data_IF_189832009212
#
_entry.id   IF_189832009212
#
_cell.length_a   1.000
_cell.length_b   1.000
_cell.length_c   1.000
_cell.angle_alpha   90.00
_cell.angle_beta   90.00
_cell.angle_gamma   90.00
#
_symmetry.space_group_name_H-M   'P 1'
#
loop_
_entity.id
_entity.type
_entity.pdbx_description
1 polymer ?
#
# COMPACT_ATOMS: atom_id res chain seq x y z
N UNK A 1 -4.27 24.93 -5.23
CA UNK A 1 -4.09 23.65 -4.79
C UNK A 1 -5.16 22.49 -5.00
N UNK A 2 -5.02 21.67 -5.45
CA UNK A 2 -6.15 21.06 -5.84
C UNK A 2 -5.36 19.65 -4.53
N UNK A 3 -6.15 19.49 -3.45
CA UNK A 3 -5.77 18.19 -2.67
C UNK A 3 -5.51 16.69 -3.02
N UNK A 4 -4.45 16.12 -2.72
CA UNK A 4 -4.78 14.78 -3.67
C UNK A 4 -6.09 13.83 -2.46
N UNK A 5 -6.27 13.07 -3.44
CA UNK A 5 -7.92 12.44 -3.18
C UNK A 5 -7.36 10.71 -2.37
N UNK A 6 -6.14 10.65 -2.97
CA UNK A 6 -5.97 8.96 -2.87
C UNK A 6 -5.53 8.71 -1.68
N UNK A 7 -5.78 7.44 -0.45
CA UNK A 7 -5.55 7.57 0.52
C UNK A 7 -4.10 6.51 0.39
N UNK A 8 -2.98 6.49 0.75
CA UNK A 8 -2.05 5.55 0.68
C UNK A 8 -1.21 4.52 1.77
N UNK A 9 -1.42 3.28 1.49
CA UNK A 9 -0.93 2.52 2.42
C UNK A 9 0.17 1.86 1.76
N UNK A 10 1.53 2.12 2.82
CA UNK A 10 2.77 1.19 2.15
C UNK A 10 3.27 0.75 3.36
N UNK A 11 3.14 -0.96 2.56
CA UNK A 11 3.99 -1.75 3.42
C UNK A 11 5.38 -1.95 3.23
N UNK A 12 5.71 -2.14 5.55
CA UNK A 12 7.11 -1.46 5.96
C UNK A 12 7.56 -3.06 6.33
N UNK A 13 7.20 -3.92 6.63
CA UNK A 13 7.38 -5.46 6.63
C UNK A 13 8.90 -5.41 6.25
N UNK A 14 9.54 -6.37 6.62
CA UNK A 14 11.09 -6.74 6.16
C UNK A 14 11.58 -7.00 5.22
N UNK A 15 10.51 -7.67 4.57
CA UNK A 15 10.34 -8.06 3.21
C UNK A 15 10.38 -6.85 1.87
N UNK A 16 9.97 -6.00 2.18
CA UNK A 16 9.98 -4.76 1.29
C UNK A 16 11.31 -3.96 1.59
N UNK A 17 11.76 -4.41 2.34
CA UNK A 17 13.56 -3.57 2.80
C UNK A 17 13.96 -3.20 1.12
N UNK A 18 14.37 -4.00 0.23
CA UNK A 18 14.78 -4.46 -0.80
C UNK A 18 14.32 -2.87 -1.60
N UNK A 19 12.58 -2.74 -1.51
CA UNK A 19 12.44 -1.88 -2.68
C UNK A 19 12.15 -0.51 -1.62
N UNK A 20 12.46 -0.66 -0.74
CA UNK A 20 11.98 0.60 0.11
C UNK A 20 12.22 1.86 -0.59
N UNK A 21 13.64 2.30 -0.96
CA UNK A 21 14.16 3.36 -1.72
C UNK A 21 13.35 3.63 -2.53
N UNK A 22 13.37 2.87 -3.96
CA UNK A 22 12.46 3.12 -4.79
C UNK A 22 10.93 3.44 -4.80
N UNK A 23 10.23 2.77 -3.99
CA UNK A 23 8.84 2.92 -3.58
C UNK A 23 8.63 4.42 -2.74
N UNK A 24 9.64 4.90 -1.91
CA UNK A 24 9.28 6.20 -1.93
C UNK A 24 9.89 7.14 -2.73
N UNK A 25 10.82 7.17 -3.49
CA UNK A 25 10.98 8.09 -4.44
C UNK A 25 10.09 8.10 -5.32
N UNK A 26 9.35 6.95 -5.83
CA UNK A 26 7.87 6.66 -6.36
C UNK A 26 6.56 7.68 -5.97
N UNK A 27 6.59 7.47 -4.66
CA UNK A 27 5.43 8.52 -4.07
C UNK A 27 5.90 9.72 -3.56
N UNK A 28 7.47 10.13 -3.36
CA UNK A 28 7.22 11.25 -3.39
C UNK A 28 7.11 11.78 -4.81
N UNK A 29 7.59 11.68 -5.93
CA UNK A 29 7.18 11.99 -7.34
C UNK A 29 5.87 11.92 -6.99
N UNK A 30 5.12 11.31 -7.00
CA UNK A 30 3.05 11.44 -6.59
C UNK A 30 2.98 12.39 -5.81
N UNK A 31 3.33 12.54 -4.19
CA UNK A 31 3.06 13.15 -3.60
C UNK A 31 1.89 14.14 -3.88
N UNK A 32 1.60 15.15 -5.00
CA UNK A 32 0.30 16.14 -4.90
C UNK A 32 -0.90 15.28 -5.37
N UNK A 33 -0.64 14.19 -6.02
CA UNK A 33 -2.35 13.21 -6.05
C UNK A 33 -2.26 12.40 -4.31
N UNK A 34 -1.58 12.27 -3.52
CA UNK A 34 -1.85 11.72 -2.21
C UNK A 34 -2.53 12.93 -1.30
N UNK A 35 -3.47 11.55 -0.84
CA UNK A 35 -3.98 12.58 0.17
C UNK A 35 -3.44 12.48 1.55
N UNK A 36 -3.27 13.48 2.64
CA UNK A 36 -2.18 13.36 3.77
C UNK A 36 -3.55 13.09 5.00
N UNK A 37 -2.86 12.61 5.85
CA UNK A 37 -1.74 12.51 6.02
C UNK A 37 -1.48 10.66 5.00
N UNK A 38 -0.37 10.08 4.62
CA UNK A 38 0.06 9.50 4.22
C UNK A 38 0.37 8.21 5.06
N UNK A 39 0.12 6.81 4.70
CA UNK A 39 0.18 5.85 6.15
C UNK A 39 1.35 4.60 5.57
N UNK A 40 1.70 4.05 6.65
CA UNK A 40 2.58 2.86 6.26
C UNK A 40 1.64 1.69 7.09
N UNK A 41 2.20 0.63 6.78
CA UNK A 41 1.48 -0.59 7.89
C UNK A 41 2.09 -1.94 8.19
N UNK A 42 1.67 -2.47 9.33
CA UNK A 42 2.69 -3.75 9.52
C UNK A 42 1.62 -3.88 10.08
N UNK A 43 1.40 -5.18 11.32
CA UNK A 43 0.38 -5.28 11.75
C UNK A 43 -0.43 -4.06 12.96
N UNK A 44 -0.42 -2.82 12.49
CA UNK A 44 -0.83 -1.91 12.87
C UNK A 44 -0.51 -0.48 11.86
N UNK A 45 -1.57 0.19 11.68
CA UNK A 45 -1.23 1.54 10.69
C UNK A 45 -1.32 2.84 10.96
N UNK A 46 0.67 3.31 10.80
CA UNK A 46 1.06 4.41 11.41
C UNK A 46 0.76 5.55 9.97
N UNK A 47 1.04 6.84 10.82
CA UNK A 47 1.34 7.70 9.97
C UNK A 47 3.04 7.88 9.49
N UNK A 48 2.98 8.27 8.37
CA UNK A 48 3.92 7.57 7.61
C UNK A 48 4.80 9.67 6.81
N UNK A 49 6.02 9.83 7.06
CA UNK A 49 6.54 10.92 6.45
C UNK A 49 7.96 10.54 5.85
N UNK A 50 7.92 11.44 4.19
CA UNK A 50 8.93 11.18 3.74
C UNK A 50 9.96 12.74 4.02
N UNK A 51 10.81 12.08 5.04
CA UNK A 51 11.93 13.65 5.35
C UNK A 51 13.44 13.19 4.63
N UNK A 52 14.05 14.15 4.06
CA UNK A 52 15.27 13.71 3.51
C UNK A 52 15.17 12.47 2.40
N UNK A 53 14.20 12.32 1.74
CA UNK A 53 14.07 11.32 1.31
C UNK A 53 13.92 10.08 1.45
N UNK A 54 14.46 9.59 2.66
CA UNK A 54 13.66 8.64 3.37
C UNK A 54 12.77 8.27 4.44
N UNK A 55 11.94 7.56 4.34
CA UNK A 55 10.83 7.35 4.88
C UNK A 55 10.48 6.89 6.35
N UNK A 56 9.65 7.91 7.06
CA UNK A 56 9.94 7.95 8.76
C UNK A 56 8.23 7.45 9.16
N UNK A 57 8.73 6.20 9.98
CA UNK A 57 7.24 5.45 10.35
C UNK A 57 7.57 5.05 11.80
N UNK A 58 6.78 4.09 12.42
CA UNK A 58 6.94 3.18 13.54
C UNK A 58 6.33 1.78 12.86
N UNK A 59 7.30 0.91 13.30
CA UNK A 59 6.69 -0.29 12.28
C UNK A 59 6.79 -1.73 13.62
N UNK A 60 5.67 -2.74 13.40
CA UNK A 60 6.26 -3.99 14.56
C UNK A 60 7.08 -4.91 13.72
N UNK A 61 7.34 -4.99 12.28
CA UNK A 61 8.20 -6.18 11.68
C UNK A 61 6.84 -6.92 10.82
N UNK A 62 5.73 -6.79 11.31
CA UNK A 62 4.45 -7.85 10.62
C UNK A 62 4.37 -7.53 9.70
N UNK A 63 2.79 -8.09 8.78
CA UNK A 63 1.92 -7.47 8.14
C UNK A 63 0.68 -8.06 8.74
N UNK A 64 0.21 -6.86 8.32
CA UNK A 64 -2.06 -6.95 8.50
C UNK A 64 -2.60 -6.74 7.74
N UNK A 65 -3.19 -6.99 6.63
CA UNK A 65 -4.20 -6.50 5.40
C UNK A 65 -5.02 -6.23 6.49
N UNK A 66 -5.80 -6.93 7.83
CA UNK A 66 -7.08 -6.53 8.47
C UNK A 66 -6.52 -4.99 9.40
N UNK A 67 -5.47 -4.73 9.66
CA UNK A 67 -5.40 -3.65 10.11
C UNK A 67 -5.49 -2.00 9.25
N UNK A 68 -5.49 -2.86 7.90
CA UNK A 68 -5.47 -1.87 6.82
C UNK A 68 -6.96 -1.31 6.63
N UNK A 69 -7.44 -2.46 6.31
CA UNK A 69 -9.31 -3.01 6.03
C UNK A 69 -9.95 -1.96 7.26
N UNK A 70 -9.49 -2.25 8.42
CA UNK A 70 -10.37 -1.48 9.75
C UNK A 70 -9.92 0.11 9.29
N UNK A 71 -9.00 0.32 9.22
CA UNK A 71 -8.63 1.33 9.26
C UNK A 71 -9.39 2.66 8.28
N UNK A 72 -9.36 2.04 6.98
CA UNK A 72 -10.41 2.19 5.67
C UNK A 72 -11.64 2.53 6.31
N UNK A 73 -12.63 1.30 7.04
CA UNK A 73 -13.69 1.45 7.40
C UNK A 73 -13.97 2.62 8.24
N UNK A 74 -13.12 2.68 9.09
CA UNK A 74 -13.00 4.07 9.95
C UNK A 74 -12.94 5.33 9.30
N UNK A 75 -11.97 5.62 8.28
CA UNK A 75 -11.62 7.01 7.30
C UNK A 75 -12.37 7.32 6.45
N UNK A 76 -12.91 6.28 5.93
CA UNK A 76 -13.59 6.16 4.55
C UNK A 76 -13.58 7.34 3.66
N UNK A 77 -11.76 6.75 3.01
CA UNK A 77 -11.33 7.94 2.44
C UNK A 77 -11.99 7.98 0.66
N UNK A 78 -12.98 7.24 0.24
CA UNK A 78 -13.38 7.06 -1.07
C UNK A 78 -12.41 6.14 -1.75
N UNK A 79 -11.15 6.49 -1.89
CA UNK A 79 -10.25 6.26 -2.60
C UNK A 79 -8.91 5.12 -1.80
N UNK A 80 -8.54 4.23 -2.05
CA UNK A 80 -7.60 4.14 -1.50
C UNK A 80 -6.33 3.39 -2.28
N UNK A 81 -5.24 3.03 -2.00
CA UNK A 81 -4.11 2.15 -2.44
C UNK A 81 -3.43 1.74 -1.69
N UNK A 82 -3.17 0.49 -1.58
CA UNK A 82 -2.17 -0.56 -0.44
C UNK A 82 -1.37 -0.70 -1.97
N UNK A 83 0.23 -0.77 -0.92
CA UNK A 83 1.44 -0.99 -1.97
C UNK A 83 1.84 -2.58 -0.93
N UNK A 84 2.61 -3.16 -1.51
CA UNK A 84 2.59 -4.30 -0.48
C UNK A 84 3.10 -5.54 -1.68
N UNK A 85 4.44 -6.60 -0.89
CA UNK A 85 4.18 -7.42 -1.30
C UNK A 85 3.45 -8.73 -1.46
N UNK A 86 2.20 -8.95 -1.13
CA UNK A 86 1.20 -9.77 -1.14
C UNK A 86 1.24 -10.86 -0.38
N UNK A 87 2.26 -10.63 0.31
CA UNK A 87 2.69 -11.71 1.99
C UNK A 87 1.52 -11.38 2.92
N UNK A 88 0.21 -11.74 2.30
CA UNK A 88 -0.25 -11.00 3.68
C UNK A 88 -1.28 -12.74 3.97
N UNK A 89 -2.31 -12.11 5.09
CA UNK A 89 -3.40 -13.06 6.04
C UNK A 89 -4.35 -13.10 4.62
N UNK A 90 -5.60 -14.45 5.87
CA UNK A 90 -6.39 -14.63 4.40
C UNK A 90 -7.16 -12.84 5.10
N UNK A 91 -7.83 -12.09 4.68
CA UNK A 91 -8.58 -10.62 5.15
C UNK A 91 -10.12 -11.27 5.43
N UNK A 92 -10.40 -10.68 6.84
CA UNK A 92 -11.65 -11.21 7.78
C UNK A 92 -12.96 -10.50 6.35
N UNK A 93 -14.05 -11.78 6.42
CA UNK A 93 -15.03 -11.28 5.26
C UNK A 93 -16.02 -10.00 6.43
N UNK A 94 -15.80 -9.78 7.21
CA UNK A 94 -16.50 -8.80 8.19
C UNK A 94 -15.91 -7.00 7.72
N UNK A 95 -14.51 -7.58 7.63
CA UNK A 95 -13.88 -5.74 7.17
C UNK A 95 -13.77 -5.73 5.70
N UNK A 96 -14.03 -6.61 5.17
CA UNK A 96 -14.15 -6.24 3.43
C UNK A 96 -15.58 -5.94 3.44
N UNK A 97 -16.32 -6.85 4.17
CA UNK A 97 -18.43 -5.99 3.93
C UNK A 97 -18.33 -4.51 4.39
N UNK A 98 -17.29 -4.11 5.74
CA UNK A 98 -17.33 -2.95 6.40
C UNK A 98 -16.65 -1.81 5.17
N UNK A 99 -15.57 -2.23 4.38
CA UNK A 99 -15.31 -1.35 3.25
C UNK A 99 -15.83 -1.33 2.11
N UNK A 100 -17.34 -2.04 1.86
CA UNK A 100 -18.24 -2.10 0.70
C UNK A 100 -18.43 -0.58 0.19
N UNK A 101 -18.23 0.10 -0.72
CA UNK A 101 -18.30 0.96 -1.12
C UNK A 101 -17.07 2.43 -1.34
N UNK A 102 -15.79 1.70 -1.04
CA UNK A 102 -15.02 2.46 -1.16
C UNK A 102 -13.86 1.52 -2.54
N UNK A 103 -13.39 2.60 -2.91
CA UNK A 103 -12.95 1.81 -4.03
C UNK A 103 -10.75 2.32 -3.32
N UNK A 104 -10.98 0.34 -3.09
CA UNK A 104 -9.89 -0.12 -2.71
C UNK A 104 -9.19 -0.53 -3.72
N UNK A 105 -7.76 -0.57 -3.91
CA UNK A 105 -6.95 -1.46 -5.00
C UNK A 105 -5.28 -1.81 -4.59
N UNK A 106 -4.92 -2.19 -5.27
CA UNK A 106 -3.58 -2.92 -4.93
C UNK A 106 -2.69 -2.46 -5.26
N UNK A 107 -1.10 -2.91 -5.13
CA UNK A 107 0.01 -2.94 -6.41
C UNK A 107 0.56 -3.41 -6.00
N UNK A 108 0.98 -4.61 -6.29
CA UNK A 108 1.68 -6.14 -5.82
C UNK A 108 3.09 -6.00 -6.23
N UNK A 109 4.33 -5.78 -5.57
CA UNK A 109 5.72 -5.88 -5.78
C UNK A 109 5.93 -7.19 -6.78
N UNK A 110 7.10 -7.08 -7.96
CA UNK A 110 7.20 -7.71 -8.73
C UNK A 110 7.01 -9.43 -8.96
N UNK A 111 7.87 -9.57 -7.68
CA UNK A 111 8.72 -11.03 -6.97
C UNK A 111 7.19 -11.53 -5.86
N UNK A 112 6.32 -10.61 -5.55
CA UNK A 112 5.31 -10.79 -4.26
C UNK A 112 4.07 -12.00 -5.28
N UNK A 113 2.99 -11.95 -3.87
CA UNK A 113 2.37 -13.25 -3.98
C UNK A 113 0.68 -11.92 -4.66
N UNK A 114 -0.07 -11.95 -5.26
CA UNK A 114 -1.22 -11.63 -5.44
C UNK A 114 -2.25 -12.47 -4.79
N UNK A 115 -2.09 -13.80 -4.53
CA UNK A 115 -2.54 -14.38 -3.98
C UNK A 115 -4.38 -14.01 -3.08
N UNK A 116 -4.00 -13.73 -1.80
CA UNK A 116 -4.86 -13.36 -0.87
C UNK A 116 -5.93 -12.06 -1.26
N UNK A 117 -5.19 -11.19 -2.21
CA UNK A 117 -5.75 -10.15 -2.72
C UNK A 117 -6.22 -10.44 -3.77
N UNK A 118 -6.68 -11.69 -4.66
CA UNK A 118 -7.42 -12.17 -5.39
C UNK A 118 -8.59 -12.95 -4.74
N UNK A 119 -8.20 -13.77 -3.72
CA UNK A 119 -9.50 -14.33 -2.97
C UNK A 119 -10.32 -13.20 -2.24
N UNK A 120 -9.55 -12.30 -1.56
CA UNK A 120 -10.39 -10.86 -0.75
C UNK A 120 -11.46 -10.27 -1.79
N UNK A 121 -10.95 -10.40 -3.56
CA UNK A 121 -12.01 -9.45 -4.36
C UNK A 121 -11.61 -8.72 -4.64
N UNK A 122 -10.59 -8.27 -4.24
CA UNK A 122 -9.32 -6.55 -4.04
C UNK A 122 -8.80 -6.10 -5.69
N UNK A 123 -8.94 -5.35 -6.19
CA UNK A 123 -8.19 -5.51 -7.53
C UNK A 123 -6.89 -4.83 -7.78
N UNK A 124 -6.18 -5.40 -8.05
CA UNK A 124 -4.49 -5.52 -7.95
C UNK A 124 -4.11 -5.18 -9.39
N UNK A 125 -3.29 -4.31 -9.48
CA UNK A 125 -1.68 -4.84 -10.73
C UNK A 125 -0.77 -5.42 -9.66
N UNK A 126 -0.02 -6.13 -10.28
CA UNK A 126 1.44 -6.75 -10.40
C UNK A 126 2.75 -5.96 -11.03
N UNK A 127 3.37 -5.49 -10.45
CA UNK A 127 4.22 -4.80 -11.32
C UNK A 127 5.20 -5.76 -11.79
N UNK A 128 5.50 -5.47 -13.32
CA UNK A 128 6.18 -6.72 -14.18
C UNK A 128 7.43 -6.37 -14.05
N UNK A 129 8.79 -6.99 -14.62
CA UNK A 129 9.77 -7.00 -15.07
C UNK A 129 10.07 -5.46 -15.57
N UNK A 130 10.68 -4.30 -15.19
CA UNK A 130 11.30 -3.53 -16.50
C UNK A 130 11.98 -3.86 -17.13
N UNK A 131 11.94 -4.36 -18.51
CA UNK A 131 12.98 -4.40 -19.70
C UNK A 131 13.66 -3.34 -19.73
N UNK A 132 15.18 -3.50 -19.27
CA UNK A 132 16.43 -2.42 -20.40
C UNK A 132 15.95 -3.33 -21.91
N UNK A 133 15.70 -2.12 -22.35
CA UNK A 133 15.48 -2.09 -23.61
C UNK A 133 16.82 -1.44 -24.30
N UNK A 134 17.91 -2.92 -23.73
CA UNK A 134 19.42 -3.27 -24.50
C UNK A 134 19.03 -2.65 -26.00
N UNK A 135 18.71 -1.10 -26.23
CA UNK A 135 18.91 -0.83 -27.72
C UNK A 135 20.50 -1.06 -27.35
N UNK A 136 21.03 -1.80 -27.92
CA UNK A 136 22.89 -1.85 -29.15
C UNK A 136 22.43 -2.00 -30.54
#
# INVERSE_FOLDING_TARGET
MRRGTTQIYLDVSGSMNHEMDALVTLIWRLRRHIRLPFWAFSDTVEPAEIRDGRLVTSTTGGTSMDAVLQHIAETRPGKAVVITDGYIEECDPGLLQAISGQDVRAIVSRDGSPAELERAGIPHLQLGRFGYDQNS
#
